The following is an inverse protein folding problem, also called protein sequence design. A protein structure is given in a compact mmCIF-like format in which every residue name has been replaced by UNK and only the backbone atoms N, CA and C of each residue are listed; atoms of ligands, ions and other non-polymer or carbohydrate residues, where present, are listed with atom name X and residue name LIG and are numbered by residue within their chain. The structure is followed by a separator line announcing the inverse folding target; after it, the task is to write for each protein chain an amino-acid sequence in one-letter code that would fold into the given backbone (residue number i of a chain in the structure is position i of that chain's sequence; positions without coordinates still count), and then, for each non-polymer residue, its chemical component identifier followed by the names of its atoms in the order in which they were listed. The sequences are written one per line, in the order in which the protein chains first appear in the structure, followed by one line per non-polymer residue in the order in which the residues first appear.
data_IF_328513556045
#
_entry.id   IF_328513556045
#
_cell.length_a   1.000
_cell.length_b   1.000
_cell.length_c   1.000
_cell.angle_alpha   90.00
_cell.angle_beta   90.00
_cell.angle_gamma   90.00
#
_symmetry.space_group_name_H-M   'P 1'
#
loop_
_entity.id
_entity.type
_entity.pdbx_description
1 polymer ?
#
# COMPACT_ATOMS: atom_id res chain seq x y z
N UNK A 1 9.39 15.19 6.32
CA UNK A 1 7.88 14.99 5.66
C UNK A 1 7.48 14.45 5.08
N UNK A 2 6.31 13.29 5.37
CA UNK A 2 6.11 12.39 4.64
C UNK A 2 5.07 12.69 3.70
N UNK A 3 5.64 12.13 2.35
CA UNK A 3 4.28 12.51 1.33
C UNK A 3 3.57 10.90 0.74
N UNK A 4 2.31 11.10 0.45
CA UNK A 4 1.25 10.01 0.31
C UNK A 4 0.89 9.80 -0.78
N UNK A 5 1.48 8.59 -2.10
CA UNK A 5 1.26 8.86 -2.97
C UNK A 5 0.32 7.70 -3.36
N UNK A 6 -0.73 8.21 -4.10
CA UNK A 6 -1.98 6.87 -4.94
C UNK A 6 -1.85 6.60 -6.02
N UNK A 7 -1.52 5.33 -6.14
CA UNK A 7 -1.51 4.41 -7.32
C UNK A 7 -2.84 3.95 -7.29
N UNK A 8 -3.68 4.38 -8.75
CA UNK A 8 -5.14 3.60 -9.00
C UNK A 8 -5.04 3.39 -10.03
N UNK A 9 -6.13 2.73 -11.26
CA UNK A 9 -6.34 2.67 -12.15
C UNK A 9 -7.92 2.93 -12.50
N UNK A 10 -8.22 3.26 -13.75
CA UNK A 10 -9.23 3.73 -14.60
C UNK A 10 -10.16 2.37 -14.21
N UNK A 11 -9.80 1.36 -15.05
CA UNK A 11 -10.50 0.09 -14.78
C UNK A 11 -9.61 -0.95 -15.47
N UNK A 12 -10.06 -2.00 -14.13
CA UNK A 12 -9.40 -3.01 -13.65
C UNK A 12 -7.96 -3.30 -13.59
N UNK A 13 -7.15 -3.51 -12.89
CA UNK A 13 -6.00 -3.27 -12.04
C UNK A 13 -4.62 -3.94 -13.43
N UNK A 14 -4.94 -3.49 -14.47
CA UNK A 14 -3.91 -3.65 -15.51
C UNK A 14 -2.15 -3.03 -15.15
N UNK A 15 -1.43 -3.78 -14.48
CA UNK A 15 0.07 -3.07 -14.63
C UNK A 15 -0.33 -2.09 -13.14
N UNK A 16 -1.26 -2.06 -12.54
CA UNK A 16 -1.44 -1.10 -11.77
C UNK A 16 -0.44 -1.26 -10.16
N UNK A 17 -0.49 -2.52 -10.18
CA UNK A 17 0.63 -2.91 -8.42
C UNK A 17 1.48 -3.02 -9.20
N UNK A 18 2.15 -3.70 -9.94
CA UNK A 18 3.40 -3.44 -10.62
C UNK A 18 4.21 -2.01 -10.71
N UNK A 19 3.04 -1.16 -11.07
CA UNK A 19 3.42 -0.02 -10.69
C UNK A 19 3.83 0.76 -9.58
N UNK A 20 2.90 0.44 -8.87
CA UNK A 20 3.25 0.56 -6.96
C UNK A 20 4.24 0.06 -6.63
N UNK A 21 4.96 -1.19 -7.25
CA UNK A 21 5.70 -1.64 -6.51
C UNK A 21 6.93 -1.21 -7.66
N UNK A 22 7.08 -1.08 -8.64
CA UNK A 22 8.23 0.01 -8.93
C UNK A 22 8.39 1.47 -8.71
N UNK A 23 7.15 1.94 -8.16
CA UNK A 23 7.64 3.50 -7.66
C UNK A 23 8.45 3.42 -6.44
N UNK A 24 7.62 2.36 -5.81
CA UNK A 24 8.23 2.18 -4.08
C UNK A 24 9.79 2.17 -4.25
N UNK A 25 10.08 1.06 -5.27
CA UNK A 25 11.37 0.46 -5.22
C UNK A 25 12.27 1.62 -5.90
N UNK A 26 11.95 2.40 -7.09
CA UNK A 26 12.49 3.48 -7.20
C UNK A 26 12.66 4.27 -6.29
N UNK A 27 12.28 5.17 -5.35
CA UNK A 27 12.68 5.60 -4.14
C UNK A 27 12.75 5.16 -3.09
N UNK A 28 13.34 3.77 -2.87
CA UNK A 28 13.79 3.36 -1.58
C UNK A 28 15.11 3.47 -2.66
N UNK A 29 15.09 3.38 -4.07
CA UNK A 29 17.15 2.91 -4.70
C UNK A 29 17.41 4.75 -4.40
N UNK A 30 17.42 5.20 -4.35
CA UNK A 30 17.52 6.90 -4.25
C UNK A 30 17.87 6.99 -2.20
N UNK A 31 17.69 6.38 -1.83
CA UNK A 31 17.90 6.18 -0.45
C UNK A 31 16.85 6.83 0.83
N UNK A 32 15.70 7.06 -0.20
CA UNK A 32 14.01 7.75 0.56
C UNK A 32 13.56 6.49 1.52
N UNK A 33 13.23 6.77 2.31
CA UNK A 33 13.13 5.13 3.29
C UNK A 33 11.59 5.16 2.57
N UNK A 34 10.82 4.19 2.36
CA UNK A 34 9.69 4.05 1.41
C UNK A 34 8.69 2.52 2.06
N UNK A 35 7.52 3.33 2.08
CA UNK A 35 6.38 2.24 2.40
C UNK A 35 5.07 2.34 1.37
N UNK A 36 5.15 0.62 0.89
CA UNK A 36 4.18 0.10 0.03
C UNK A 36 3.17 -0.58 0.74
N UNK A 37 2.08 -0.10 0.84
CA UNK A 37 0.32 -0.29 1.43
C UNK A 37 -0.32 -0.98 0.32
N UNK A 38 -0.58 -2.34 0.60
CA UNK A 38 -1.89 -2.54 -0.68
C UNK A 38 -3.27 -2.37 0.03
N UNK A 39 -3.71 -1.56 -0.06
CA UNK A 39 -5.74 -1.48 0.18
C UNK A 39 -6.34 -2.16 -0.48
N UNK A 40 -6.09 -3.15 -1.12
CA UNK A 40 -6.80 -4.24 -2.01
C UNK A 40 -7.32 -5.41 -1.24
N UNK A 41 -8.27 -4.68 -0.54
CA UNK A 41 -8.94 -6.00 0.41
C UNK A 41 -9.29 -6.93 -0.10
N UNK A 42 -8.50 -8.46 0.51
CA UNK A 42 -8.89 -9.93 0.32
C UNK A 42 -8.58 -10.10 -1.23
N UNK A 43 -7.58 -9.47 -2.15
CA UNK A 43 -6.51 -9.92 -2.74
C UNK A 43 -5.41 -10.00 -3.17
N UNK A 44 -5.02 -9.28 -2.06
CA UNK A 44 -3.48 -9.20 -1.72
C UNK A 44 -2.08 -9.81 -3.12
N UNK A 45 -2.13 -8.91 -4.18
CA UNK A 45 -1.29 -9.15 -4.85
C UNK A 45 -0.15 -8.33 -4.93
N UNK A 46 -0.17 -7.51 -4.01
CA UNK A 46 1.40 -6.87 -3.51
C UNK A 46 2.71 -7.64 -3.10
N UNK A 47 2.01 -8.51 -2.13
CA UNK A 47 3.19 -9.46 -1.52
C UNK A 47 3.35 -10.35 -2.30
N UNK A 48 3.00 -10.50 -3.12
CA UNK A 48 3.17 -11.90 -4.63
C UNK A 48 4.07 -11.29 -5.36
N UNK A 49 3.79 -9.76 -5.77
CA UNK A 49 4.52 -9.03 -6.77
C UNK A 49 6.21 -8.71 -5.94
N UNK A 50 6.15 -8.36 -4.97
CA UNK A 50 7.33 -8.48 -3.94
C UNK A 50 8.09 -9.12 -3.76
N UNK A 51 7.44 -10.82 -4.07
CA UNK A 51 7.88 -11.54 -3.59
C UNK A 51 8.09 -12.03 -1.91
N UNK A 52 7.39 -11.30 -1.60
CA UNK A 52 7.08 -11.40 0.42
C UNK A 52 5.75 -12.12 1.19
N UNK A 53 5.02 -12.71 0.33
CA UNK A 53 3.85 -13.40 0.44
C UNK A 53 4.06 -14.52 1.38
N UNK A 54 5.67 -15.30 1.58
CA UNK A 54 5.73 -16.43 3.15
C UNK A 54 6.43 -15.64 4.25
N UNK A 55 6.51 -13.97 4.06
CA UNK A 55 7.06 -13.58 5.21
C UNK A 55 5.90 -12.81 6.18
N UNK A 56 4.38 -12.89 4.82
CA UNK A 56 3.48 -12.05 5.71
C UNK A 56 2.57 -12.84 7.10
N UNK A 57 2.61 -12.60 8.30
CA UNK A 57 2.60 -13.07 9.64
C UNK A 57 0.82 -11.96 9.92
N UNK A 58 1.22 -10.62 10.05
CA UNK A 58 0.22 -9.45 10.52
C UNK A 58 0.23 -8.63 8.61
N UNK A 59 -1.24 -8.02 8.89
CA UNK A 59 -1.56 -6.89 7.55
C UNK A 59 -1.67 -5.85 7.93
N UNK A 60 -2.54 -5.12 7.35
CA UNK A 60 -2.74 -3.75 7.40
C UNK A 60 -4.19 -3.81 8.32
N UNK A 61 -4.53 -4.91 8.29
CA UNK A 61 -6.28 -5.15 9.16
C UNK A 61 -6.15 -5.23 10.70
N UNK A 62 -4.88 -5.52 10.46
CA UNK A 62 -4.27 -6.34 12.03
C UNK A 62 -4.04 -5.29 12.74
N UNK A 63 -3.09 -4.20 12.43
CA UNK A 63 -2.99 -3.31 13.13
C UNK A 63 -3.66 -1.87 13.01
N UNK A 64 -4.88 -2.24 12.06
CA UNK A 64 -6.03 -1.13 12.28
C UNK A 64 -6.72 -1.62 13.56
N UNK A 65 -7.09 -2.68 13.80
CA UNK A 65 -7.96 -3.52 14.99
C UNK A 65 -7.07 -3.70 16.00
N UNK A 66 -6.09 -3.59 15.93
CA UNK A 66 -4.87 -3.79 17.47
C UNK A 66 -4.18 -4.69 17.48
N UNK A 67 -4.53 -5.61 16.49
CA UNK A 67 -4.02 -7.20 16.78
C UNK A 67 -2.49 -7.24 16.59
N UNK A 68 -1.95 -6.57 16.21
CA UNK A 68 -0.56 -6.28 15.95
C UNK A 68 -0.18 -4.87 16.12
N UNK A 69 1.18 -4.66 16.22
CA UNK A 69 1.83 -3.52 16.03
C UNK A 69 2.44 -3.45 14.29
N UNK A 70 2.52 -2.29 14.40
CA UNK A 70 3.41 -1.38 12.64
C UNK A 70 4.33 -2.50 12.23
N UNK A 71 5.15 -2.63 13.49
CA UNK A 71 6.57 -3.28 13.61
C UNK A 71 6.81 -4.68 13.20
N UNK A 72 5.68 -5.26 14.25
CA UNK A 72 5.29 -6.62 13.42
C UNK A 72 4.76 -7.15 12.21
N UNK A 73 3.51 -5.60 11.47
CA UNK A 73 2.97 -5.74 10.46
C UNK A 73 3.66 -5.80 9.04
N UNK A 74 4.75 -4.85 9.30
CA UNK A 74 6.13 -4.40 7.93
C UNK A 74 7.10 -5.11 7.87
N UNK A 75 7.15 -5.48 6.46
CA UNK A 75 8.06 -6.42 5.91
C UNK A 75 9.20 -5.45 5.78
N UNK A 76 10.45 -5.81 5.54
CA UNK A 76 11.53 -5.09 4.65
C UNK A 76 11.83 -6.07 3.63
N UNK A 77 11.97 -4.93 2.81
CA UNK A 77 12.46 -6.27 0.97
C UNK A 77 13.70 -6.49 1.52
N UNK A 78 14.18 -7.67 0.90
CA UNK A 78 15.47 -8.14 1.36
C UNK A 78 16.17 -8.04 0.07
N UNK A 79 15.99 -7.16 -1.12
CA UNK A 79 16.98 -7.10 -2.00
C UNK A 79 17.29 -5.46 -2.14
N UNK A 80 16.24 -4.31 -1.72
CA UNK A 80 16.12 -3.32 -1.53
C UNK A 80 16.05 -1.85 -0.49
N UNK A 81 17.18 -1.44 -0.09
CA UNK A 81 17.28 -1.41 1.27
C UNK A 81 15.99 0.06 1.12
N UNK A 82 15.74 0.05 2.64
CA UNK A 82 15.11 1.66 2.34
C UNK A 82 13.25 1.31 1.97
N UNK A 83 13.08 -0.01 1.62
CA UNK A 83 11.70 -0.37 1.24
C UNK A 83 10.69 -1.65 2.36
N UNK A 84 9.54 -0.81 2.19
CA UNK A 84 8.98 -1.10 3.71
C UNK A 84 7.73 -2.08 2.61
N UNK A 85 7.09 -3.03 3.17
CA UNK A 85 5.66 -3.25 2.29
C UNK A 85 4.70 -3.63 3.64
N UNK A 86 3.61 -3.75 3.80
CA UNK A 86 2.40 -3.50 4.24
C UNK A 86 1.72 -4.21 3.95
N UNK A 87 1.28 -5.44 4.12
CA UNK A 87 0.28 -6.27 3.21
C UNK A 87 -1.37 -6.25 3.45
N UNK A 88 -1.96 -5.98 2.04
CA UNK A 88 -3.19 -6.48 2.87
C UNK A 88 -3.40 -7.27 3.25
N UNK A 89 -4.84 -7.50 3.91
CA UNK A 89 -5.94 -8.68 5.02
C UNK A 89 -6.73 -9.40 4.07
N UNK A 90 -6.56 -10.59 4.00
CA UNK A 90 -7.99 -11.50 3.56
C UNK A 90 -9.09 -11.46 3.81
N UNK A 91 -9.58 -10.53 4.73
CA UNK A 91 -10.72 -10.53 5.05
C UNK A 91 -11.81 -9.97 4.01
N UNK A 92 -12.64 -10.36 3.59
CA UNK A 92 -13.79 -9.43 2.80
C UNK A 92 -14.49 -8.59 3.58
N UNK A 93 -14.28 -8.43 5.12
CA UNK A 93 -14.80 -6.91 5.95
C UNK A 93 -14.55 -5.93 5.25
N UNK A 94 -14.91 -5.32 4.53
CA UNK A 94 -14.48 -3.82 3.49
C UNK A 94 -14.74 -2.93 4.33
N UNK A 95 -15.42 -3.26 5.91
CA UNK A 95 -15.88 -2.60 6.64
C UNK A 95 -14.87 -1.90 7.87
N UNK A 96 -14.05 -3.26 7.79
CA UNK A 96 -12.44 -3.13 8.68
C UNK A 96 -10.90 -1.89 7.87
N UNK A 97 -11.58 -1.63 6.78
CA UNK A 97 -11.12 0.00 6.45
C UNK A 97 -11.63 1.28 6.95
N UNK A 98 -11.37 1.14 8.29
CA UNK A 98 -12.00 2.69 9.04
C UNK A 98 -11.07 4.08 8.49
N UNK A 99 -12.02 5.12 8.22
CA UNK A 99 -11.09 6.21 8.00
C UNK A 99 -10.12 6.75 9.36
N UNK A 100 -10.74 6.54 11.24
CA UNK A 100 -9.75 6.63 11.63
C UNK A 100 -8.77 5.75 11.82
N UNK A 101 -8.83 4.24 11.67
CA UNK A 101 -7.73 3.60 11.63
C UNK A 101 -7.12 3.70 10.93
N UNK A 102 -7.15 4.17 9.11
CA UNK A 102 -5.99 4.02 7.98
C UNK A 102 -5.38 5.81 8.65
N UNK A 103 -5.78 6.73 9.02
CA UNK A 103 -5.80 7.92 9.51
C UNK A 103 -4.17 7.75 10.48
N UNK A 104 -4.21 7.02 12.25
CA UNK A 104 -3.67 6.78 12.71
C UNK A 104 -2.31 5.41 12.19
N UNK A 105 -2.53 4.62 11.04
CA UNK A 105 -1.78 3.88 10.65
C UNK A 105 -0.61 4.94 9.62
N UNK A 106 -1.18 5.63 9.25
CA UNK A 106 -0.23 6.26 8.39
C UNK A 106 0.68 7.61 9.08
N UNK A 107 0.00 8.18 10.32
CA UNK A 107 0.08 9.16 11.06
C UNK A 107 1.18 8.60 11.64
N UNK A 108 1.23 7.18 12.31
CA UNK A 108 2.36 6.14 13.08
C UNK A 108 3.66 6.07 12.12
N UNK A 109 3.41 5.74 10.80
CA UNK A 109 4.18 5.73 9.36
C UNK A 109 4.89 6.63 9.35
N UNK A 110 4.61 7.93 9.55
CA UNK A 110 4.82 9.52 9.42
C UNK A 110 6.34 10.06 10.50
N UNK A 111 5.29 9.38 11.93
CA UNK A 111 6.86 9.03 13.26
C UNK A 111 7.87 8.62 12.82
N UNK A 112 7.79 7.20 12.20
CA UNK A 112 8.95 6.05 11.77
C UNK A 112 9.52 6.98 10.93
N UNK A 113 9.52 8.32 10.35
CA UNK A 113 10.42 8.68 9.36
C UNK A 113 10.57 8.12 7.89
N UNK A 114 9.44 7.69 7.69
CA UNK A 114 9.30 7.28 6.21
C UNK A 114 8.78 8.48 5.43
N UNK A 115 9.59 8.70 4.29
CA UNK A 115 9.34 9.71 3.52
C UNK A 115 8.14 9.90 2.41
N UNK A 116 8.09 8.35 2.18
CA UNK A 116 7.03 8.04 1.35
C UNK A 116 6.31 6.85 1.46
N UNK A 117 4.58 7.24 1.46
CA UNK A 117 3.98 6.42 1.47
C UNK A 117 3.34 6.03 -0.11
N UNK A 118 3.52 4.94 -0.41
CA UNK A 118 2.92 4.06 -2.07
C UNK A 118 1.45 3.63 -1.33
N UNK A 119 0.10 4.40 -1.64
CA UNK A 119 -1.03 2.84 -1.49
C UNK A 119 -0.98 2.86 -3.05
N UNK A 120 -1.35 1.22 -2.94
CA UNK A 120 -1.76 0.42 -3.88
C UNK A 120 -3.22 0.56 -3.89
N UNK A 121 -3.88 1.32 -4.97
CA UNK A 121 -5.39 1.18 -4.13
C UNK A 121 -6.36 -0.13 -5.28
N UNK A 122 -7.38 -0.80 -4.92
CA UNK A 122 -8.18 -1.43 -6.24
C UNK A 122 -8.58 -0.31 -6.98
N UNK A 123 -9.01 -0.50 -8.00
CA UNK A 123 -9.59 0.11 -9.58
C UNK A 123 -10.83 0.68 -8.78
N UNK A 124 -11.50 1.56 -9.67
CA UNK A 124 -12.86 2.00 -9.41
C UNK A 124 -13.37 2.53 -7.54
N UNK A 125 -14.45 2.27 -7.51
CA UNK A 125 -15.47 3.40 -6.46
C UNK A 125 -15.27 2.18 -5.20
N UNK A 126 -14.24 1.54 -5.20
CA UNK A 126 -14.36 0.73 -3.87
C UNK A 126 -13.88 1.08 -2.56
N UNK A 127 -14.44 0.87 -1.40
CA UNK A 127 -13.79 1.29 0.01
C UNK A 127 -12.27 1.59 -0.04
N UNK A 128 -11.97 0.49 -0.37
CA UNK A 128 -10.03 1.19 -0.40
C UNK A 128 -9.64 1.54 -1.03
N UNK A 129 -10.03 1.87 -2.81
CA UNK A 129 -9.57 3.54 -3.58
C UNK A 129 -10.01 4.46 -2.44
N UNK A 130 -11.11 4.59 -2.52
CA UNK A 130 -11.90 5.83 -1.38
C UNK A 130 -11.11 6.37 -0.68
N UNK A 131 -10.90 5.12 0.43
CA UNK A 131 -9.78 5.67 1.67
C UNK A 131 -8.57 6.28 1.13
N UNK A 132 -7.99 5.25 0.35
CA UNK A 132 -6.35 5.52 -0.42
C UNK A 132 -6.35 7.17 -1.37
N UNK A 133 -7.34 7.59 -1.89
CA UNK A 133 -7.36 8.84 -2.23
C UNK A 133 -7.99 9.87 -1.50
N UNK A 134 -8.63 9.58 -0.08
CA UNK A 134 -9.19 10.41 0.81
C UNK A 134 -7.58 11.46 1.51
N UNK A 135 -6.54 10.53 1.73
CA UNK A 135 -4.97 10.64 2.29
C UNK A 135 -4.33 10.99 1.33
N UNK A 136 -4.45 10.98 0.07
CA UNK A 136 -3.82 11.47 -0.66
C UNK A 136 -2.57 12.76 -0.86
N UNK A 137 -1.46 12.67 -1.12
CA UNK A 137 -0.76 14.33 -1.41
C UNK A 137 -1.27 13.88 -3.05
N UNK A 138 -0.78 12.96 -3.66
CA UNK A 138 -0.68 12.87 -5.25
C UNK A 138 -1.18 11.57 -5.31
N UNK A 139 -1.80 11.93 -6.61
CA UNK A 139 -2.43 10.17 -7.09
C UNK A 139 -1.52 10.19 -8.38
N UNK A 140 -1.41 8.60 -9.20
CA UNK A 140 -0.64 8.19 -9.98
C UNK A 140 -1.43 7.16 -10.56
N UNK A 141 -2.38 8.04 -11.91
CA UNK A 141 -3.65 7.08 -12.69
C UNK A 141 -2.42 5.91 -14.05
N UNK A 142 -3.01 5.02 -13.85
CA UNK A 142 -2.56 3.94 -14.88
C UNK A 142 -3.16 3.66 -16.14
N UNK A 143 -3.07 3.69 -17.41
CA UNK A 143 -4.26 3.76 -18.15
C UNK A 143 -3.48 2.15 -19.05
N UNK A 144 -4.25 1.92 -19.64
CA UNK A 144 -4.03 0.29 -20.36
C UNK A 144 -4.52 1.22 -21.91
N UNK A 145 -3.36 1.34 -22.95
CA UNK A 145 -3.66 1.63 -23.88
C UNK A 145 -4.31 0.43 -24.49
N UNK A 146 -5.42 0.79 -25.21
CA UNK A 146 -6.38 -0.33 -26.00
C UNK A 146 -6.16 -0.19 -27.54
N UNK A 147 -5.80 -0.86 -28.23
CA UNK A 147 -5.48 -0.67 -29.60
C UNK A 147 -6.56 -1.02 -30.36
N UNK A 148 -7.41 0.15 -31.31
CA UNK A 148 -9.15 -0.45 -31.69
C UNK A 148 -8.56 -0.68 -33.35
#
# INVERSE_FOLDING_TARGET
MARIIVVTSGKGGVGKTTSSAAIATGLAQKGKKTVVIDFDIGLRNLDLIMGCERRVVYDFVNVIQGDATLNQALIKDKRTENLYILPASQTRDKDALTREGVAKVLDDLKAMDFEFIVCDSPAGIETGALMALYFADEAIITLSLIHI
#
